data_IF_692636200634
#
_entry.id   IF_692636200634
#
_cell.length_a   1.000
_cell.length_b   1.000
_cell.length_c   1.000
_cell.angle_alpha   90.00
_cell.angle_beta   90.00
_cell.angle_gamma   90.00
#
_symmetry.space_group_name_H-M   'P 1'
#
loop_
_entity.id
_entity.type
_entity.pdbx_description
1 polymer ?
#
# COMPACT_ATOMS: atom_id res chain seq x y z
N UNK A 1 -14.57 6.39 6.68
CA UNK A 1 -13.35 7.09 6.88
C UNK A 1 -12.04 6.72 7.20
N UNK A 2 -11.39 6.95 6.96
CA UNK A 2 -10.14 7.06 7.54
C UNK A 2 -10.05 7.64 9.43
N UNK A 3 -10.73 8.31 9.45
CA UNK A 3 -11.01 9.14 10.61
C UNK A 3 -12.55 8.67 11.50
N UNK A 4 -13.02 7.96 11.24
CA UNK A 4 -14.23 7.52 11.83
C UNK A 4 -13.93 6.87 13.08
N UNK A 5 -14.54 7.82 14.53
CA UNK A 5 -14.35 7.37 15.73
C UNK A 5 -14.04 5.62 16.62
N UNK A 6 -14.90 4.76 15.37
CA UNK A 6 -14.33 3.36 15.83
C UNK A 6 -12.68 2.74 15.20
N UNK A 7 -12.75 3.48 14.36
CA UNK A 7 -11.47 3.02 13.48
C UNK A 7 -10.09 4.22 14.35
N UNK A 8 -10.38 4.85 14.91
CA UNK A 8 -9.18 6.19 15.82
C UNK A 8 -9.81 5.03 17.21
N UNK A 9 -10.63 4.47 17.63
CA UNK A 9 -10.54 3.40 18.92
C UNK A 9 -10.00 2.09 18.30
N UNK A 10 -10.27 1.85 17.33
CA UNK A 10 -8.99 0.28 16.76
C UNK A 10 -7.60 0.83 16.90
N UNK A 11 -7.21 1.83 16.33
CA UNK A 11 -5.92 2.58 16.37
C UNK A 11 -5.78 2.60 17.99
N UNK A 12 -6.02 2.96 18.79
CA UNK A 12 -5.66 2.65 20.15
C UNK A 12 -5.64 1.11 20.90
N UNK A 13 -6.17 0.57 20.71
CA UNK A 13 -6.35 -1.12 20.85
C UNK A 13 -5.46 -1.30 19.94
N UNK A 14 -4.90 -1.50 18.94
CA UNK A 14 -3.73 -1.81 18.09
C UNK A 14 -2.87 -1.25 18.77
N UNK A 15 -2.51 -0.15 18.78
CA UNK A 15 -1.19 0.40 20.07
C UNK A 15 -0.84 -0.34 21.02
N UNK A 16 -1.99 -0.39 21.81
CA UNK A 16 -1.84 -0.68 23.14
C UNK A 16 -1.61 -2.38 22.86
N UNK A 17 -1.94 -3.63 22.06
CA UNK A 17 -2.06 -4.61 21.89
C UNK A 17 -0.30 -5.07 20.87
N UNK A 18 0.37 -3.80 20.42
CA UNK A 18 1.65 -4.00 19.85
C UNK A 18 0.73 -4.54 18.36
N UNK A 19 -0.10 -4.56 17.75
CA UNK A 19 -0.80 -5.26 16.53
C UNK A 19 -0.66 -4.33 15.27
N UNK A 20 0.00 -4.19 14.10
CA UNK A 20 -0.51 -3.20 13.04
C UNK A 20 -1.93 -3.45 12.44
N UNK A 21 -2.15 -2.10 11.78
CA UNK A 21 -3.13 -2.01 11.12
C UNK A 21 -2.87 -1.88 9.67
N UNK A 22 -3.45 -3.13 9.08
CA UNK A 22 -3.44 -2.77 6.89
C UNK A 22 -4.66 -1.98 7.13
N UNK A 23 -4.32 -1.06 6.18
CA UNK A 23 -5.32 0.04 6.07
C UNK A 23 -5.43 0.38 4.23
N UNK A 24 -6.87 -0.13 3.82
CA UNK A 24 -6.86 0.01 2.63
C UNK A 24 -7.81 1.13 2.10
N UNK A 25 -7.40 2.13 1.87
CA UNK A 25 -7.99 3.11 1.73
C UNK A 25 -7.39 3.91 0.45
N UNK A 26 -7.92 5.22 -0.56
CA UNK A 26 -7.79 5.48 -2.15
C UNK A 26 -7.20 6.85 -1.59
N UNK A 27 -5.95 6.82 -2.40
CA UNK A 27 -5.58 8.42 -2.01
C UNK A 27 -6.14 9.28 -2.99
N UNK A 28 -7.17 10.07 -2.30
CA UNK A 28 -7.71 11.50 -2.79
C UNK A 28 -7.22 12.76 -1.93
N UNK A 29 -6.50 13.51 -2.38
CA UNK A 29 -5.73 14.99 -1.80
C UNK A 29 -7.19 15.84 -1.64
N UNK A 30 -8.10 16.29 -2.42
CA UNK A 30 -9.31 17.10 -2.46
C UNK A 30 -10.18 16.39 -3.17
N UNK A 31 -11.79 16.67 -2.60
CA UNK A 31 -12.87 16.06 -3.35
C UNK A 31 -12.89 16.64 -5.06
N UNK A 32 -13.34 15.27 -5.72
CA UNK A 32 -12.91 15.45 -7.12
C UNK A 32 -13.67 14.28 -7.53
N UNK A 33 -14.64 14.94 -8.80
CA UNK A 33 -15.22 13.68 -9.67
C UNK A 33 -14.57 12.55 -9.64
N UNK A 34 -15.44 11.52 -9.87
CA UNK A 34 -14.97 10.35 -10.14
C UNK A 34 -14.55 10.06 -11.33
N UNK A 35 -13.23 9.59 -12.16
CA UNK A 35 -12.86 9.31 -13.03
C UNK A 35 -13.88 9.22 -13.88
N UNK A 36 -14.02 8.50 -15.52
CA UNK A 36 -14.97 7.83 -16.40
C UNK A 36 -14.95 6.41 -16.24
N UNK A 37 -13.27 6.20 -15.97
CA UNK A 37 -13.23 4.63 -15.81
C UNK A 37 -13.29 4.09 -14.76
N UNK A 38 -13.98 4.61 -13.80
CA UNK A 38 -14.25 4.39 -12.47
C UNK A 38 -16.08 4.43 -12.19
N UNK A 39 -16.74 5.41 -13.42
CA UNK A 39 -18.33 5.58 -12.85
C UNK A 39 -18.71 4.96 -13.18
N UNK A 40 -19.60 4.28 -12.50
CA UNK A 40 -20.80 3.63 -12.51
C UNK A 40 -20.62 2.27 -11.33
N UNK A 41 -21.56 1.66 -11.93
CA UNK A 41 -21.52 0.26 -10.47
C UNK A 41 -22.39 1.67 -9.11
N UNK A 42 -21.38 0.56 -8.12
CA UNK A 42 -21.60 1.49 -6.91
C UNK A 42 -20.73 2.56 -6.34
N UNK A 43 -20.09 3.13 -7.27
CA UNK A 43 -19.10 4.12 -7.04
C UNK A 43 -19.42 5.45 -7.19
N UNK A 44 -19.56 6.26 -6.13
CA UNK A 44 -20.03 7.92 -6.15
C UNK A 44 -20.08 8.39 -7.09
N UNK A 45 -20.73 9.54 -7.41
CA UNK A 45 -20.35 10.49 -8.72
C UNK A 45 -18.98 11.40 -8.22
N UNK A 46 -18.88 11.37 -7.51
CA UNK A 46 -17.66 12.27 -6.33
C UNK A 46 -16.62 11.86 -5.30
N UNK A 47 -15.02 11.46 -5.81
CA UNK A 47 -14.27 10.96 -4.33
C UNK A 47 -13.95 12.01 -3.47
N UNK A 48 -14.61 11.50 -2.40
CA UNK A 48 -14.21 12.14 -1.19
C UNK A 48 -12.86 12.56 -0.90
N UNK A 49 -12.05 13.65 -0.42
CA UNK A 49 -10.91 13.68 0.10
C UNK A 49 -10.42 13.00 1.42
N UNK A 50 -9.87 12.00 1.16
CA UNK A 50 -8.82 10.79 1.89
C UNK A 50 -7.66 11.32 2.71
N UNK A 51 -6.80 12.07 1.83
CA UNK A 51 -5.09 12.15 2.74
C UNK A 51 -5.51 13.00 4.23
N UNK A 52 -6.01 14.11 4.16
CA UNK A 52 -6.37 14.70 5.06
C UNK A 52 -7.02 13.81 6.36
N UNK A 53 -7.69 12.82 6.19
CA UNK A 53 -8.43 11.63 7.02
C UNK A 53 -7.35 10.96 7.44
N UNK A 54 -6.25 10.16 6.65
CA UNK A 54 -5.49 9.63 6.65
C UNK A 54 -4.37 10.89 8.06
N UNK A 55 -3.72 11.85 7.77
CA UNK A 55 -3.52 12.48 8.27
C UNK A 55 -3.75 12.63 10.05
N UNK A 56 -5.42 12.22 9.96
CA UNK A 56 -5.92 12.75 11.51
C UNK A 56 -5.59 11.23 12.11
N UNK A 57 -5.78 10.35 11.53
CA UNK A 57 -5.85 8.89 12.06
C UNK A 57 -4.17 8.58 12.49
N UNK A 58 -3.19 9.52 11.59
CA UNK A 58 -1.85 8.84 11.95
C UNK A 58 -1.31 10.10 13.03
N UNK A 59 -2.01 10.87 13.03
CA UNK A 59 -1.81 11.91 14.58
C UNK A 59 -2.19 11.28 15.83
N UNK A 60 -3.89 10.84 15.30
CA UNK A 60 -4.20 10.06 17.14
C UNK A 60 -3.80 9.42 17.57
N UNK A 61 -2.65 8.56 17.22
CA UNK A 61 -2.29 7.93 18.30
C UNK A 61 -0.53 7.54 17.07
N UNK A 62 0.42 7.45 17.61
CA UNK A 62 1.42 8.05 17.08
C UNK A 62 2.51 6.28 17.52
N UNK A 63 1.42 5.67 18.27
CA UNK A 63 2.32 4.62 18.63
C UNK A 63 1.73 3.15 17.95
N UNK A 64 0.62 3.75 17.37
CA UNK A 64 0.47 2.35 16.26
C UNK A 64 0.85 2.50 14.99
N UNK A 65 1.30 1.38 14.59
CA UNK A 65 1.82 1.03 13.21
C UNK A 65 0.20 0.69 12.17
N UNK A 66 0.59 1.48 11.21
CA UNK A 66 -0.47 1.79 9.66
C UNK A 66 0.38 1.61 8.74
N UNK A 67 -0.11 0.15 8.38
CA UNK A 67 0.35 -0.03 7.04
C UNK A 67 -0.49 0.03 5.87
N UNK A 68 -0.27 1.70 4.96
CA UNK A 68 -1.39 1.48 4.12
C UNK A 68 -0.81 0.65 2.87
N UNK A 69 -2.43 -0.67 2.14
CA UNK A 69 -2.07 -1.22 1.61
C UNK A 69 -1.85 -1.03 0.46
N UNK A 70 -0.51 -0.91 -0.26
CA UNK A 70 -0.41 -0.66 -2.06
C UNK A 70 -0.42 0.55 -2.08
N UNK A 71 -0.35 1.64 -0.90
CA UNK A 71 -0.96 2.55 -1.25
C UNK A 71 -2.21 3.41 -1.30
N UNK A 72 -3.30 1.83 -1.64
CA UNK A 72 -4.81 2.17 -1.89
C UNK A 72 -4.83 2.46 -3.50
N UNK A 73 -5.96 2.64 -3.68
CA UNK A 73 -6.44 2.25 -4.93
C UNK A 73 -5.70 4.19 -5.30
N UNK A 74 -5.14 4.20 -6.64
CA UNK A 74 -4.78 5.97 -6.73
C UNK A 74 -5.77 6.23 -8.08
N UNK A 75 -6.50 6.22 -8.07
CA UNK A 75 -7.71 6.81 -9.12
C UNK A 75 -7.41 7.64 -9.64
N UNK A 76 -7.09 9.00 -8.90
CA UNK A 76 -6.23 10.53 -9.18
C UNK A 76 -4.89 10.56 -9.86
N UNK A 77 -4.18 9.66 -9.46
CA UNK A 77 -2.83 9.75 -9.65
C UNK A 77 -2.09 10.61 -8.47
N UNK A 78 -2.56 10.91 -7.00
CA UNK A 78 -2.48 11.58 -6.34
C UNK A 78 -0.79 10.77 -5.51
N UNK A 79 -0.69 9.81 -5.55
CA UNK A 79 -0.01 8.48 -4.94
C UNK A 79 1.57 8.87 -5.39
N UNK A 80 2.11 10.02 -5.25
CA UNK A 80 3.68 10.08 -5.92
C UNK A 80 4.39 9.91 -4.78
N UNK A 81 5.98 9.85 -5.21
CA UNK A 81 6.82 9.71 -4.37
C UNK A 81 6.75 10.55 -3.17
N UNK A 82 6.78 11.88 -3.54
CA UNK A 82 6.40 13.11 -3.16
C UNK A 82 5.82 12.85 -1.72
N UNK A 83 4.45 12.48 -2.45
CA UNK A 83 3.42 12.64 -1.59
C UNK A 83 3.76 12.14 -0.17
N UNK A 84 4.09 10.58 -0.87
CA UNK A 84 4.43 9.50 0.28
C UNK A 84 5.58 9.95 1.23
N UNK A 85 6.67 10.41 0.99
CA UNK A 85 7.76 11.23 1.36
C UNK A 85 6.90 12.00 2.79
N UNK A 86 6.24 12.93 2.64
CA UNK A 86 6.12 14.41 3.20
C UNK A 86 5.04 13.55 4.00
N UNK A 87 4.23 12.40 3.96
CA UNK A 87 3.24 11.98 4.94
C UNK A 87 4.30 11.02 5.73
N UNK A 88 5.62 10.14 5.25
CA UNK A 88 6.14 9.31 6.20
C UNK A 88 7.26 10.25 6.97
N UNK A 89 7.63 11.68 6.86
CA UNK A 89 8.53 13.01 7.04
C UNK A 89 7.64 13.38 8.89
N UNK A 90 6.18 13.30 8.19
CA UNK A 90 5.14 13.80 9.39
C UNK A 90 4.83 12.72 10.11
N UNK A 91 4.86 11.50 9.89
CA UNK A 91 4.03 10.40 10.45
C UNK A 91 4.97 9.48 11.01
N UNK A 92 5.76 8.81 11.48
CA UNK A 92 6.87 8.00 12.09
C UNK A 92 6.34 6.76 11.93
N UNK A 93 4.72 6.88 12.24
CA UNK A 93 4.16 5.39 12.60
C UNK A 93 3.37 4.90 11.08
N UNK A 94 3.60 5.98 10.07
CA UNK A 94 3.03 5.63 8.82
C UNK A 94 3.77 4.30 7.86
N UNK A 95 3.47 3.31 7.43
CA UNK A 95 4.29 1.92 6.49
C UNK A 95 3.30 2.04 5.58
N UNK A 96 4.53 1.79 4.63
CA UNK A 96 3.51 1.16 2.97
C UNK A 96 4.19 -0.14 2.39
N UNK A 97 2.58 -1.11 2.26
CA UNK A 97 2.44 -2.17 1.08
C UNK A 97 2.88 -1.75 -0.09
N UNK A 98 3.71 -2.28 -0.93
CA UNK A 98 4.46 -2.09 -2.06
C UNK A 98 3.59 -3.16 -3.27
N UNK A 99 2.39 -3.00 -4.09
CA UNK A 99 2.23 -3.47 -4.92
C UNK A 99 3.00 -2.99 -6.60
N UNK A 100 3.60 -3.94 -6.97
CA UNK A 100 4.30 -3.78 -8.16
C UNK A 100 3.57 -4.09 -8.95
N UNK A 101 2.96 -2.91 -10.02
CA UNK A 101 1.66 -3.33 -10.92
C UNK A 101 2.25 -3.43 -12.17
N UNK A 102 1.81 -3.64 -12.98
CA UNK A 102 2.13 -3.23 -14.70
C UNK A 102 1.34 -2.43 -15.19
N UNK A 103 2.01 -2.17 -16.90
CA UNK A 103 1.85 -0.64 -17.61
C UNK A 103 0.41 0.18 -16.89
N UNK A 104 -0.91 -0.49 -16.52
CA UNK A 104 -2.07 0.14 -16.27
C UNK A 104 -2.26 0.74 -14.92
N UNK A 105 -1.00 0.71 -14.51
CA UNK A 105 -1.05 2.04 -13.43
C UNK A 105 -0.76 3.55 -13.86
N UNK A 106 -1.57 4.57 -13.17
CA UNK A 106 -1.36 5.67 -13.13
C UNK A 106 0.55 6.11 -13.36
N UNK A 107 0.85 6.82 -14.12
CA UNK A 107 2.33 7.26 -14.53
C UNK A 107 3.00 7.76 -13.09
N UNK A 108 2.37 8.58 -12.21
CA UNK A 108 2.63 8.62 -10.88
C UNK A 108 2.79 7.77 -9.69
N UNK A 109 2.17 6.48 -9.93
CA UNK A 109 1.98 5.81 -9.08
C UNK A 109 3.21 4.27 -9.20
N UNK A 110 3.79 4.42 -11.06
CA UNK A 110 4.36 3.57 -11.52
C UNK A 110 5.86 3.49 -10.21
N UNK A 111 6.05 2.03 -9.43
CA UNK A 111 7.06 1.87 -9.13
C UNK A 111 8.65 1.56 -10.21
N UNK A 112 7.89 1.20 -11.59
CA UNK A 112 8.63 1.21 -12.64
C UNK A 112 8.21 1.48 -14.00
N UNK A 113 8.94 2.14 -14.55
CA UNK A 113 8.66 2.89 -15.67
C UNK A 113 9.95 1.99 -16.91
N UNK A 114 9.22 0.98 -17.94
CA UNK A 114 9.98 0.64 -18.98
C UNK A 114 10.45 -0.85 -18.40
N UNK A 115 10.33 -1.28 -17.14
CA UNK A 115 11.08 -2.07 -16.64
C UNK A 115 12.12 -1.94 -15.60
N UNK A 116 12.43 -0.37 -15.64
CA UNK A 116 13.70 0.60 -14.87
C UNK A 116 12.55 0.66 -13.48
N UNK A 117 13.53 0.85 -12.68
CA UNK A 117 13.08 1.39 -11.21
C UNK A 117 12.75 3.02 -11.27
N UNK A 118 11.75 3.86 -10.63
CA UNK A 118 12.14 5.04 -10.93
C UNK A 118 12.65 5.83 -10.19
N UNK A 119 13.47 6.50 -10.15
CA UNK A 119 14.49 7.28 -9.37
C UNK A 119 13.99 8.11 -8.22
N UNK A 120 12.56 8.45 -8.65
CA UNK A 120 12.33 9.49 -6.98
C UNK A 120 11.85 8.45 -5.96
N UNK A 121 11.06 7.28 -6.84
CA UNK A 121 11.09 6.02 -5.69
C UNK A 121 12.19 5.21 -5.12
N UNK A 122 12.95 5.09 -5.90
CA UNK A 122 14.59 4.82 -5.48
C UNK A 122 15.20 5.51 -4.30
N UNK A 123 15.27 7.25 -4.28
CA UNK A 123 15.29 7.88 -3.14
C UNK A 123 14.28 8.04 -2.31
N UNK A 124 12.95 7.24 -2.07
CA UNK A 124 12.00 7.63 -1.44
C UNK A 124 12.30 6.46 -0.40
N UNK A 125 12.58 5.35 -1.03
CA UNK A 125 13.32 3.73 -0.55
C UNK A 125 14.14 3.72 0.49
N UNK A 126 15.28 4.75 -0.24
CA UNK A 126 16.41 4.64 0.48
C UNK A 126 16.37 5.95 1.64
N UNK A 127 15.90 6.93 1.82
CA UNK A 127 15.49 8.15 2.48
C UNK A 127 14.58 7.19 4.10
N UNK A 128 13.59 6.60 3.89
CA UNK A 128 12.93 5.63 4.96
C UNK A 128 13.06 3.77 4.39
N UNK A 129 14.40 3.25 4.80
CA UNK A 129 14.67 2.06 4.45
C UNK A 129 13.75 0.93 4.87
N UNK A 130 13.67 1.06 6.50
CA UNK A 130 12.43 0.49 7.57
C UNK A 130 10.71 0.48 7.39
N UNK A 131 10.34 1.09 6.25
CA UNK A 131 9.02 1.57 6.28
C UNK A 131 8.53 0.84 4.84
N UNK A 132 8.77 0.41 4.47
CA UNK A 132 8.14 -0.59 3.06
C UNK A 132 8.16 -1.90 3.34
N UNK A 133 7.69 -2.84 2.51
CA UNK A 133 7.10 -4.24 2.52
C UNK A 133 6.39 -4.49 0.99
N UNK A 134 6.45 -5.76 0.93
CA UNK A 134 6.05 -6.21 -0.06
C UNK A 134 4.40 -6.33 0.19
N UNK A 135 3.94 -5.43 -1.11
CA UNK A 135 2.08 -6.29 -0.63
C UNK A 135 1.67 -6.38 -2.28
N UNK A 136 1.68 -7.62 -2.36
CA UNK A 136 1.61 -8.26 -3.73
C UNK A 136 -0.06 -7.83 -3.98
N UNK A 137 -1.21 -7.83 -3.25
CA UNK A 137 -2.78 -7.89 -3.21
C UNK A 137 -2.96 -8.92 -4.10
N UNK A 138 -2.57 -10.27 -3.74
CA UNK A 138 -2.53 -11.55 -4.72
C UNK A 138 -3.49 -12.30 -3.83
N UNK A 139 -4.67 -12.66 -4.84
CA UNK A 139 -5.72 -13.55 -4.42
C UNK A 139 -5.19 -14.94 -4.40
N UNK A 140 -5.92 -15.84 -3.13
CA UNK A 140 -6.00 -17.18 -3.55
C UNK A 140 -7.27 -18.02 -3.20
N UNK A 141 -7.55 -18.64 -4.16
CA UNK A 141 -8.85 -19.37 -4.08
C UNK A 141 -8.69 -20.45 -3.81
N UNK A 142 -9.35 -21.03 -2.61
CA UNK A 142 -9.08 -22.42 -2.40
C UNK A 142 -9.30 -23.48 -3.34
N UNK A 143 -8.47 -24.61 -3.49
CA UNK A 143 -8.81 -25.49 -4.49
C UNK A 143 -10.23 -26.08 -4.84
N UNK A 144 -10.97 -26.22 -3.84
CA UNK A 144 -12.10 -26.62 -3.60
C UNK A 144 -13.37 -25.88 -4.49
N UNK A 145 -12.73 -24.75 -4.47
CA UNK A 145 -13.95 -23.60 -4.84
C UNK A 145 -13.85 -23.87 -6.43
N UNK A 146 -14.70 -24.31 -6.67
CA UNK A 146 -15.20 -24.21 -8.30
C UNK A 146 -15.96 -23.11 -8.49
N UNK A 147 -15.42 -22.17 -9.51
CA UNK A 147 -16.24 -21.04 -9.83
C UNK A 147 -15.81 -20.04 -10.77
N UNK A 148 -15.97 -19.03 -11.19
CA UNK A 148 -15.80 -18.26 -12.11
C UNK A 148 -15.53 -16.50 -11.13
N UNK A 149 -15.61 -16.67 -10.05
CA UNK A 149 -15.85 -15.58 -9.08
C UNK A 149 -14.54 -14.50 -9.33
N UNK A 150 -14.74 -13.26 -9.09
CA UNK A 150 -13.48 -12.60 -9.34
C UNK A 150 -12.21 -12.93 -8.41
N UNK A 151 -12.03 -13.43 -7.16
CA UNK A 151 -11.39 -13.88 -6.64
C UNK A 151 -10.31 -15.43 -7.65
N UNK A 152 -11.17 -15.95 -8.33
CA UNK A 152 -10.42 -17.21 -8.87
C UNK A 152 -9.49 -16.60 -9.81
N UNK A 153 -10.78 -15.34 -11.01
CA UNK A 153 -10.11 -14.62 -12.21
C UNK A 153 -8.86 -13.79 -11.74
N UNK A 154 -9.06 -13.42 -10.65
CA UNK A 154 -7.38 -12.56 -10.18
C UNK A 154 -6.05 -13.65 -9.56
N UNK A 155 -6.74 -14.59 -9.08
CA UNK A 155 -5.90 -15.54 -8.61
C UNK A 155 -4.73 -16.25 -9.96
N UNK A 156 -5.42 -16.03 -11.22
CA UNK A 156 -4.37 -16.27 -12.72
C UNK A 156 -3.22 -15.50 -12.63
N UNK A 157 -3.36 -14.40 -12.24
CA UNK A 157 -2.42 -13.17 -12.71
C UNK A 157 -1.47 -13.34 -11.41
N UNK A 158 -1.74 -13.88 -10.14
CA UNK A 158 -0.47 -14.08 -8.92
C UNK A 158 1.10 -14.50 -9.55
N UNK A 159 1.17 -15.31 -10.64
CA UNK A 159 2.46 -15.75 -11.11
C UNK A 159 3.13 -14.46 -11.71
N UNK A 160 2.34 -13.66 -12.68
CA UNK A 160 2.77 -12.25 -13.40
C UNK A 160 3.03 -11.35 -11.65
N UNK A 161 2.53 -11.34 -10.69
CA UNK A 161 2.43 -10.40 -9.65
C UNK A 161 3.93 -11.20 -9.22
N UNK A 162 4.42 -12.03 -8.72
CA UNK A 162 5.47 -12.43 -8.37
C UNK A 162 6.51 -12.41 -9.31
N UNK A 163 6.67 -12.38 -10.53
CA UNK A 163 7.83 -12.18 -11.26
C UNK A 163 8.04 -10.62 -11.58
N UNK A 164 6.82 -9.82 -10.76
CA UNK A 164 7.07 -7.97 -11.16
C UNK A 164 7.93 -7.75 -9.43
N UNK A 165 7.43 -8.27 -8.84
CA UNK A 165 7.79 -8.21 -7.50
C UNK A 165 9.64 -8.59 -7.12
N UNK A 166 9.80 -9.90 -7.74
CA UNK A 166 11.37 -10.33 -7.84
C UNK A 166 11.91 -9.47 -8.68
N UNK A 167 11.77 -9.15 -9.86
CA UNK A 167 11.91 -8.33 -10.99
C UNK A 167 12.41 -6.87 -9.83
N UNK A 168 11.31 -6.49 -9.42
CA UNK A 168 11.89 -4.99 -8.74
C UNK A 168 12.90 -5.08 -7.65
N UNK A 169 12.45 -6.23 -6.80
CA UNK A 169 13.72 -6.54 -5.79
C UNK A 169 15.03 -6.87 -6.67
N UNK A 170 14.96 -7.38 -7.31
CA UNK A 170 16.38 -7.27 -8.09
C UNK A 170 17.17 -6.29 -8.42
N UNK A 171 16.37 -4.44 -8.89
CA UNK A 171 16.40 -3.53 -9.14
C UNK A 171 17.14 -2.41 -7.75
N UNK A 172 16.79 -3.30 -6.61
CA UNK A 172 17.35 -2.58 -5.56
C UNK A 172 18.94 -3.00 -5.10
N UNK A 173 19.46 -1.84 -4.43
CA UNK A 173 20.61 -2.41 -3.41
C UNK A 173 20.33 -3.41 -2.99
N UNK A 174 21.14 -4.30 -2.86
CA UNK A 174 21.27 -5.81 -1.61
C UNK A 174 20.54 -5.43 -0.53
N UNK A 175 21.34 -4.58 0.34
CA UNK A 175 20.79 -4.71 1.72
C UNK A 175 19.28 -3.85 2.01
N UNK A 176 18.83 -2.93 0.88
CA UNK A 176 17.47 -2.35 1.00
C UNK A 176 16.15 -3.25 0.43
N UNK A 177 16.47 -3.89 -1.01
CA UNK A 177 16.05 -5.30 -1.39
C UNK A 177 15.79 -6.70 0.36
N UNK A 178 16.80 -6.76 0.73
CA UNK A 178 16.30 -7.62 1.81
C UNK A 178 15.04 -7.06 3.02
N UNK A 179 15.50 -5.58 3.16
CA UNK A 179 14.70 -4.90 4.24
C UNK A 179 13.44 -5.24 3.57
N UNK A 180 13.01 -5.14 2.33
CA UNK A 180 11.98 -4.50 1.58
C UNK A 180 11.27 -6.01 1.40
N UNK A 181 11.65 -7.00 1.27
CA UNK A 181 11.53 -8.17 1.00
C UNK A 181 10.89 -8.97 2.17
N UNK A 182 11.36 -8.69 3.20
CA UNK A 182 11.43 -9.50 4.43
C UNK A 182 11.88 -9.11 5.73
N UNK A 183 12.76 -8.27 5.96
CA UNK A 183 13.01 -8.03 7.31
C UNK A 183 12.13 -6.52 7.63
N UNK A 184 11.95 -5.96 6.97
CA UNK A 184 10.65 -4.84 7.64
C UNK A 184 8.91 -5.55 7.85
N UNK A 185 8.91 -6.54 7.07
CA UNK A 185 7.50 -7.52 7.11
C UNK A 185 7.93 -8.18 8.85
N UNK A 186 8.62 -9.26 8.84
CA UNK A 186 9.16 -9.33 10.34
C UNK A 186 9.03 -8.47 11.00
N UNK A 187 9.60 -6.91 11.14
CA UNK A 187 9.86 -6.13 12.67
C UNK A 187 8.08 -5.47 12.58
N UNK A 188 7.65 -5.34 11.86
CA UNK A 188 6.14 -4.39 11.47
C UNK A 188 4.67 -5.63 11.56
N UNK A 189 5.12 -6.73 11.03
CA UNK A 189 4.12 -7.74 12.07
C UNK A 189 4.60 -8.29 13.09
N UNK A 190 5.49 -8.51 13.33
CA UNK A 190 6.23 -9.47 14.88
C UNK A 190 6.10 -10.78 14.48
N UNK A 191 6.31 -10.86 13.38
CA UNK A 191 6.41 -12.29 12.75
C UNK A 191 7.78 -13.20 13.04
N UNK A 192 7.83 -13.98 13.97
CA UNK A 192 8.75 -14.53 14.98
C UNK A 192 9.46 -15.41 13.64
N UNK A 193 10.80 -15.91 13.40
CA UNK A 193 10.73 -16.93 12.07
C UNK A 193 10.78 -18.26 13.16
N UNK A 194 10.02 -19.38 12.23
CA UNK A 194 10.39 -20.44 12.84
C UNK A 194 11.36 -20.81 12.99
N UNK A 195 11.83 -21.15 13.95
CA UNK A 195 13.44 -21.90 13.98
C UNK A 195 13.17 -23.13 13.60
#
# INVERSE_FOLDING_TARGET
PADHPLLLLLTDVAARLDVPIDLHMDAVAEKSPTPTRYAGGHNPPELPATIGRLRRLLTHNGKARIVWAHGGSDPLGAMTAATISDLMDDHPNLYLSLRVVGSRAPPANKLLAHGRLESRWLALLKRHPDRFVIGTDSFFAASHLKGTGPGVEFSKRNALKFKANRHFLSLLPATLARKVAVENAMRIYRVHGAG
#
